data_IF_861334477092
#
_entry.id   IF_861334477092
#
_cell.length_a   1.000
_cell.length_b   1.000
_cell.length_c   1.000
_cell.angle_alpha   90.00
_cell.angle_beta   90.00
_cell.angle_gamma   90.00
#
_symmetry.space_group_name_H-M   'P 1'
#
loop_
_entity.id
_entity.type
_entity.pdbx_description
1 polymer ?
#
# COMPACT_ATOMS: atom_id res chain seq x y z
N UNK A 1 -9.38 -7.58 55.57
CA UNK A 1 -7.82 -7.52 54.70
C UNK A 1 -8.76 -7.87 54.07
N UNK A 2 -8.96 -6.59 53.05
CA UNK A 2 -9.78 -7.44 51.40
C UNK A 2 -8.20 -6.85 50.93
N UNK A 3 -8.34 -7.92 49.67
CA UNK A 3 -7.11 -8.00 48.60
C UNK A 3 -7.66 -6.96 47.54
N UNK A 4 -6.11 -6.17 47.33
CA UNK A 4 -6.01 -5.18 46.59
C UNK A 4 -6.20 -5.95 44.95
N UNK A 5 -7.15 -5.59 44.69
CA UNK A 5 -7.66 -5.87 42.98
C UNK A 5 -6.63 -5.11 42.14
N UNK A 6 -5.59 -6.13 41.32
CA UNK A 6 -4.41 -5.70 40.97
C UNK A 6 -4.86 -5.04 39.86
N UNK A 7 -5.45 -3.97 39.24
CA UNK A 7 -5.58 -3.24 38.26
C UNK A 7 -4.67 -3.75 36.64
N UNK A 8 -4.99 -4.64 36.12
CA UNK A 8 -4.15 -5.14 34.74
C UNK A 8 -4.11 -3.82 34.04
N UNK A 9 -3.28 -3.43 32.81
CA UNK A 9 -2.96 -2.58 31.60
C UNK A 9 -4.30 -2.30 30.96
N UNK A 10 -5.12 -3.59 30.89
CA UNK A 10 -6.09 -4.02 30.27
C UNK A 10 -7.80 -3.41 30.75
N UNK A 11 -7.32 -3.16 32.36
CA UNK A 11 -8.53 -2.86 32.87
C UNK A 11 -8.12 -0.92 32.89
N UNK A 12 -7.66 -0.14 32.45
CA UNK A 12 -6.92 0.70 32.53
C UNK A 12 -8.29 1.67 31.44
N UNK A 13 -8.65 2.86 31.68
CA UNK A 13 -9.70 3.20 30.67
C UNK A 13 -8.82 3.73 28.98
N UNK A 14 -9.35 3.78 28.12
CA UNK A 14 -8.73 4.04 26.89
C UNK A 14 -8.85 5.67 26.85
N UNK A 15 -7.21 6.13 26.43
CA UNK A 15 -7.17 7.45 26.49
C UNK A 15 -5.79 7.51 25.41
N UNK A 16 -5.31 8.45 25.12
CA UNK A 16 -4.52 9.02 23.74
C UNK A 16 -3.01 8.38 24.54
N UNK A 17 -2.46 8.01 25.86
CA UNK A 17 -1.63 7.37 25.52
C UNK A 17 -1.51 5.79 26.21
N UNK A 18 -2.48 5.15 26.09
CA UNK A 18 -2.89 3.70 26.42
C UNK A 18 -3.57 2.95 24.91
N UNK A 19 -4.25 3.75 24.09
CA UNK A 19 -4.87 3.02 23.42
C UNK A 19 -4.69 4.04 21.48
N UNK A 20 -4.03 3.34 20.92
CA UNK A 20 -4.01 3.87 19.30
C UNK A 20 -3.88 2.46 18.29
N UNK A 21 -4.49 2.68 17.37
CA UNK A 21 -4.36 1.84 15.81
C UNK A 21 -3.28 2.00 15.44
N UNK A 22 -2.93 0.61 15.88
CA UNK A 22 -1.46 0.53 15.69
C UNK A 22 -1.48 0.06 13.93
N UNK A 23 -1.25 1.19 13.47
CA UNK A 23 -1.06 1.02 11.58
C UNK A 23 0.29 1.25 11.49
N UNK A 24 0.63 0.70 9.72
CA UNK A 24 1.64 0.55 9.43
C UNK A 24 2.53 1.72 8.87
N UNK A 25 1.29 2.99 8.99
CA UNK A 25 1.89 4.66 9.01
C UNK A 25 2.74 4.60 10.41
N UNK A 26 2.04 4.57 11.52
CA UNK A 26 2.43 4.50 12.75
C UNK A 26 4.17 4.33 12.90
N UNK A 27 4.84 3.04 12.40
CA UNK A 27 5.50 2.56 12.61
C UNK A 27 6.61 3.31 11.79
N UNK A 28 6.12 3.73 10.43
CA UNK A 28 7.11 3.90 9.75
C UNK A 28 7.34 5.87 10.28
N UNK A 29 6.30 6.29 10.63
CA UNK A 29 6.48 7.68 11.37
C UNK A 29 7.61 7.35 12.34
N UNK A 30 7.38 6.96 12.93
CA UNK A 30 7.86 6.35 14.67
C UNK A 30 9.83 5.61 14.26
N UNK A 31 9.77 5.13 13.47
CA UNK A 31 11.24 4.52 12.73
C UNK A 31 11.48 5.40 12.15
N UNK A 32 11.60 6.33 11.16
CA UNK A 32 12.21 7.73 10.77
C UNK A 32 12.32 9.14 12.01
N UNK A 33 11.78 9.12 12.41
CA UNK A 33 11.49 9.73 13.65
C UNK A 33 12.65 9.52 14.93
N UNK A 34 12.84 7.97 15.30
CA UNK A 34 13.78 7.55 16.34
C UNK A 34 15.21 7.14 15.80
N UNK A 35 14.98 6.14 14.47
CA UNK A 35 16.53 5.49 14.05
C UNK A 35 16.11 6.48 12.35
N UNK A 36 16.51 7.80 12.18
CA UNK A 36 16.49 7.61 10.99
C UNK A 36 17.29 8.20 10.16
N UNK A 37 18.72 7.55 10.77
CA UNK A 37 19.47 6.95 9.97
C UNK A 37 20.10 5.62 9.85
N UNK A 38 19.43 4.76 10.18
CA UNK A 38 19.25 3.53 10.22
C UNK A 38 18.61 2.30 9.01
N UNK A 39 19.25 1.62 8.33
CA UNK A 39 19.15 1.46 7.56
C UNK A 39 17.91 0.64 7.51
N UNK A 40 17.21 1.42 6.47
CA UNK A 40 15.73 0.54 6.06
C UNK A 40 15.61 -0.60 5.37
N UNK A 41 16.13 -0.27 3.88
CA UNK A 41 15.92 -1.22 3.25
C UNK A 41 17.67 -1.56 2.30
N UNK A 42 17.98 -2.30 2.18
CA UNK A 42 19.04 -2.88 1.06
C UNK A 42 18.87 -3.83 0.22
N UNK A 43 18.32 -3.43 -1.01
CA UNK A 43 18.54 -4.08 -2.59
C UNK A 43 19.67 -3.72 -3.71
N UNK A 44 20.45 -4.80 -3.94
CA UNK A 44 21.52 -4.87 -4.52
C UNK A 44 22.47 -4.06 -4.18
N UNK A 45 22.28 -2.74 -4.86
CA UNK A 45 23.89 -1.25 -4.53
C UNK A 45 23.17 -0.50 -4.01
N UNK A 46 21.70 -0.31 -4.07
CA UNK A 46 20.92 0.72 -3.31
C UNK A 46 20.72 0.31 -2.12
N UNK A 47 20.76 1.46 -1.31
CA UNK A 47 20.68 1.29 0.28
C UNK A 47 19.71 2.95 0.65
N UNK A 48 18.31 2.81 1.73
CA UNK A 48 17.69 3.34 2.15
C UNK A 48 17.84 3.52 3.43
N UNK A 49 17.95 5.02 4.13
CA UNK A 49 17.53 4.76 5.73
C UNK A 49 16.07 4.79 5.80
N UNK A 50 15.61 5.23 7.27
CA UNK A 50 14.14 5.22 7.38
C UNK A 50 13.73 6.96 7.06
N UNK A 51 14.42 7.55 7.13
CA UNK A 51 14.69 9.12 6.60
C UNK A 51 13.98 8.98 5.12
N UNK A 52 15.02 8.43 4.53
CA UNK A 52 14.91 8.29 3.06
C UNK A 52 13.13 7.60 2.72
N UNK A 53 13.47 6.50 3.76
CA UNK A 53 11.96 5.51 3.22
C UNK A 53 10.62 5.97 3.25
N UNK A 54 10.93 7.29 4.34
CA UNK A 54 9.46 7.95 4.82
C UNK A 54 9.05 9.25 3.73
N UNK A 55 10.40 9.62 3.26
CA UNK A 55 10.37 11.20 2.54
C UNK A 55 10.04 10.29 1.26
N UNK A 56 10.45 9.14 0.99
CA UNK A 56 10.16 8.80 -0.55
C UNK A 56 8.32 8.34 -0.41
N UNK A 57 8.06 7.67 0.39
CA UNK A 57 6.64 7.28 0.98
C UNK A 57 5.61 8.81 1.04
N UNK A 58 6.13 9.50 1.16
CA UNK A 58 5.34 10.56 1.10
C UNK A 58 4.96 11.42 -0.07
N UNK A 59 6.20 11.60 -0.83
CA UNK A 59 6.43 11.87 -2.08
C UNK A 59 5.60 11.18 -3.14
N UNK A 60 5.23 9.66 -2.89
CA UNK A 60 4.46 8.98 -3.80
C UNK A 60 3.16 9.32 -2.91
N UNK A 61 2.57 9.19 -1.68
CA UNK A 61 1.11 9.62 -1.45
C UNK A 61 0.80 10.86 -1.62
N UNK A 62 1.48 11.95 -1.61
CA UNK A 62 1.45 13.20 -2.56
C UNK A 62 0.89 13.08 -4.07
N UNK A 63 1.49 12.61 -4.94
CA UNK A 63 1.50 12.20 -6.23
C UNK A 63 0.54 11.68 -6.07
N UNK A 64 -0.23 11.09 -5.64
CA UNK A 64 -1.43 9.93 -5.38
C UNK A 64 -3.12 10.83 -5.06
N UNK A 65 -2.62 11.85 -4.04
CA UNK A 65 -3.59 12.59 -3.93
C UNK A 65 -3.30 13.99 -4.66
N UNK A 66 -2.57 13.90 -4.99
CA UNK A 66 -2.64 15.25 -6.81
C UNK A 66 -3.55 14.60 -7.53
N UNK A 67 -3.02 13.09 -8.02
CA UNK A 67 -4.58 12.65 -9.25
C UNK A 67 -5.61 12.55 -8.28
N UNK A 68 -6.30 12.91 -7.11
CA UNK A 68 -6.94 12.16 -6.54
C UNK A 68 -7.92 10.92 -5.99
N UNK A 69 -6.29 10.40 -5.78
CA UNK A 69 -6.50 9.23 -5.37
C UNK A 69 -6.52 9.19 -3.73
N UNK A 70 -7.32 8.67 -3.18
CA UNK A 70 -7.33 8.55 -1.95
C UNK A 70 -8.17 8.11 -0.97
N UNK A 71 -9.10 8.33 -0.14
CA UNK A 71 -10.29 7.55 0.58
C UNK A 71 -10.66 7.04 -0.10
N UNK A 72 -11.36 5.64 -0.48
CA UNK A 72 -12.22 4.79 -0.62
C UNK A 72 -11.53 4.43 -2.31
N UNK A 73 -10.51 4.89 -2.87
CA UNK A 73 -9.64 4.21 -4.14
C UNK A 73 -8.99 3.08 -3.57
N UNK A 74 -8.61 2.14 -4.58
CA UNK A 74 -7.49 1.22 -4.90
C UNK A 74 -6.47 1.27 -5.70
N UNK A 75 -5.58 1.26 -5.39
CA UNK A 75 -4.16 1.38 -6.29
C UNK A 75 -3.82 -0.13 -6.10
N UNK A 76 -3.81 -0.72 -7.45
CA UNK A 76 -3.47 -1.78 -7.87
C UNK A 76 -1.25 -1.78 -8.50
N UNK A 77 -0.58 -2.59 -7.65
CA UNK A 77 0.85 -2.67 -8.09
C UNK A 77 1.34 -4.03 -8.75
N UNK A 78 1.61 -3.66 -10.23
CA UNK A 78 2.10 -5.15 -10.56
C UNK A 78 3.89 -4.95 -10.67
N UNK A 79 4.14 -5.11 -9.98
CA UNK A 79 6.01 -5.23 -10.01
C UNK A 79 6.24 -6.22 -8.79
N UNK A 80 7.73 -6.78 -9.12
CA UNK A 80 8.47 -7.71 -8.46
C UNK A 80 8.77 -6.47 -7.12
N UNK A 81 9.49 -7.89 -5.85
CA UNK A 81 9.79 -7.41 -4.58
C UNK A 81 11.03 -6.30 -4.82
N UNK A 82 10.44 -4.86 -4.72
CA UNK A 82 11.47 -3.68 -5.26
C UNK A 82 11.25 -3.13 -4.43
N UNK A 83 12.23 -2.11 -4.25
CA UNK A 83 11.82 -1.04 -2.99
C UNK A 83 10.78 0.17 -3.32
N UNK A 84 10.50 0.25 -4.77
CA UNK A 84 9.18 1.00 -5.38
C UNK A 84 8.11 0.05 -4.58
N UNK A 85 7.53 -1.06 -4.76
CA UNK A 85 6.86 -1.88 -4.12
C UNK A 85 6.64 -1.74 -2.61
N UNK A 86 7.91 -2.23 -1.96
CA UNK A 86 7.89 -1.63 -0.58
C UNK A 86 7.21 -0.37 0.17
N UNK A 87 7.80 0.57 -0.63
CA UNK A 87 7.23 1.44 -0.25
C UNK A 87 5.88 2.06 -0.70
N UNK A 88 5.52 1.74 -1.81
CA UNK A 88 3.92 1.33 -2.11
C UNK A 88 2.84 0.84 -0.71
N UNK A 89 3.44 0.30 0.08
CA UNK A 89 2.71 -0.89 1.09
C UNK A 89 2.80 0.55 2.44
N UNK A 90 3.55 1.38 2.08
CA UNK A 90 3.30 2.92 2.93
C UNK A 90 2.85 3.98 2.09
N UNK A 91 3.40 4.65 1.06
CA UNK A 91 2.63 5.63 0.34
C UNK A 91 1.97 5.52 0.05
N UNK A 92 0.62 4.16 -0.57
CA UNK A 92 -0.78 4.03 -1.12
C UNK A 92 -1.99 4.43 0.07
N UNK A 93 -1.28 3.99 1.74
CA UNK A 93 -2.51 4.03 2.65
C UNK A 93 -2.33 5.73 2.99
N UNK A 94 -0.55 5.90 3.12
CA UNK A 94 -1.12 7.11 3.68
C UNK A 94 -1.22 8.47 2.62
N UNK A 95 -1.63 8.02 1.49
CA UNK A 95 -3.09 9.02 0.88
C UNK A 95 -4.23 8.72 1.06
N UNK A 96 -4.54 7.27 1.93
CA UNK A 96 -5.94 7.16 2.54
C UNK A 96 -6.50 6.09 1.57
N UNK A 97 -5.96 6.07 0.56
CA UNK A 97 -6.09 4.36 -0.49
C UNK A 97 -5.62 3.26 0.20
N UNK A 98 -6.30 2.51 -0.58
CA UNK A 98 -5.81 0.67 -0.72
C UNK A 98 -4.86 0.21 -1.47
N UNK A 99 -4.12 -0.52 -1.31
CA UNK A 99 -3.16 -0.93 -1.82
C UNK A 99 -3.59 -2.49 -2.03
N UNK A 100 -3.22 -3.07 -3.50
CA UNK A 100 -3.69 -3.92 -4.13
C UNK A 100 -2.44 -5.20 -4.55
N UNK A 101 -1.44 -5.65 -4.08
CA UNK A 101 -0.35 -6.15 -5.01
C UNK A 101 -0.63 -7.48 -6.03
N UNK A 102 -0.53 -7.56 -6.87
CA UNK A 102 -0.55 -8.66 -8.01
C UNK A 102 0.66 -9.27 -8.30
N UNK A 103 0.33 -10.49 -8.41
CA UNK A 103 1.88 -11.80 -8.38
C UNK A 103 1.59 -11.52 -9.73
N UNK A 104 3.23 -10.89 -10.39
CA UNK A 104 3.45 -11.20 -11.17
C UNK A 104 3.84 -12.60 -12.35
N UNK A 105 3.30 -13.01 -11.42
CA UNK A 105 3.68 -14.72 -12.13
C UNK A 105 2.26 -15.60 -12.59
N UNK A 106 0.67 -14.68 -12.30
CA UNK A 106 -0.34 -14.66 -12.89
C UNK A 106 -0.01 -14.44 -14.51
N UNK A 107 -0.98 -15.10 -15.50
CA UNK A 107 -1.41 -14.70 -16.53
C UNK A 107 -2.62 -13.16 -16.90
N UNK A 108 -2.22 -12.97 -17.74
CA UNK A 108 -3.39 -12.15 -18.26
C UNK A 108 -4.50 -11.58 -17.85
N UNK A 109 -5.31 -12.99 -18.12
CA UNK A 109 -6.29 -13.23 -17.72
C UNK A 109 -6.87 -12.93 -15.91
N UNK A 110 -6.04 -13.91 -15.46
CA UNK A 110 -5.96 -13.64 -13.81
C UNK A 110 -5.86 -12.52 -13.46
N UNK A 111 -4.99 -11.63 -14.20
CA UNK A 111 -4.45 -9.88 -13.79
C UNK A 111 -6.02 -9.06 -13.82
N UNK A 112 -6.42 -9.49 -15.20
CA UNK A 112 -7.61 -8.59 -15.72
C UNK A 112 -8.70 -8.78 -14.62
N UNK A 113 -9.09 -9.74 -14.19
CA UNK A 113 -9.98 -10.37 -13.44
C UNK A 113 -9.72 -9.56 -12.01
N UNK A 114 -8.52 -10.18 -11.40
CA UNK A 114 -8.34 -8.91 -10.39
C UNK A 114 -8.26 -7.37 -10.05
N UNK A 115 -7.90 -7.13 -11.35
CA UNK A 115 -7.44 -5.58 -11.62
C UNK A 115 -9.70 -5.02 -11.40
N UNK A 116 -10.25 -5.59 -12.14
CA UNK A 116 -11.80 -5.86 -12.26
C UNK A 116 -12.54 -5.84 -10.75
N UNK A 117 -12.15 -7.25 -10.50
CA UNK A 117 -12.33 -7.38 -8.53
C UNK A 117 -12.50 -6.19 -7.70
N UNK A 118 -11.15 -5.63 -7.66
CA UNK A 118 -10.72 -4.84 -6.83
C UNK A 118 -10.85 -3.18 -7.30
N UNK A 119 -11.90 -3.11 -8.19
CA UNK A 119 -11.98 -1.52 -8.53
C UNK A 119 -10.74 -0.62 -9.15
N UNK A 120 -9.42 -1.24 -9.73
CA UNK A 120 -8.19 -0.49 -9.54
C UNK A 120 -8.35 1.12 -10.03
N UNK A 121 -8.15 1.98 -9.24
CA UNK A 121 -8.39 3.30 -9.88
C UNK A 121 -7.35 3.93 -10.32
N UNK A 122 -6.34 3.22 -9.82
CA UNK A 122 -4.85 3.13 -10.54
C UNK A 122 -3.93 2.08 -10.53
N UNK A 123 -3.26 1.87 -12.02
CA UNK A 123 -2.34 0.61 -11.49
C UNK A 123 -0.53 1.07 -11.99
N UNK A 124 0.12 0.81 -11.06
CA UNK A 124 1.85 1.12 -10.81
C UNK A 124 2.30 -0.22 -11.02
N UNK A 125 3.00 -0.17 -12.73
CA UNK A 125 3.48 -1.15 -13.64
C UNK A 125 5.10 -0.54 -12.90
N UNK A 126 6.39 -2.08 -12.87
CA UNK A 126 6.81 -1.91 -13.39
C UNK A 126 7.46 -2.59 -14.83
N UNK A 127 8.28 -1.65 -15.27
CA UNK A 127 8.62 -1.52 -16.74
C UNK A 127 8.77 -3.04 -17.78
N UNK A 128 9.80 -3.93 -16.60
CA UNK A 128 9.25 -5.13 -17.27
C UNK A 128 8.28 -6.06 -17.42
N UNK A 129 6.73 -5.70 -16.33
CA UNK A 129 6.05 -6.14 -16.56
C UNK A 129 4.51 -5.34 -17.49
N UNK A 130 5.63 -4.49 -18.15
CA UNK A 130 4.23 -3.25 -19.32
C UNK A 130 3.33 -4.07 -20.05
N UNK A 131 3.94 -5.13 -20.91
CA UNK A 131 3.74 -6.01 -22.02
C UNK A 131 2.22 -7.04 -21.08
N UNK A 132 2.78 -7.69 -19.93
CA UNK A 132 1.45 -8.44 -19.09
C UNK A 132 0.40 -7.32 -19.39
N UNK A 133 0.74 -6.41 -17.93
CA UNK A 133 -0.35 -5.46 -17.45
C UNK A 133 -1.07 -4.94 -18.96
N UNK A 134 -0.52 -4.51 -20.35
CA UNK A 134 -1.41 -4.00 -21.36
C UNK A 134 -2.02 -5.11 -21.76
N UNK A 135 -2.35 -6.25 -21.96
CA UNK A 135 -2.80 -7.33 -22.15
C UNK A 135 -3.86 -7.34 -21.31
N UNK A 136 -3.86 -7.56 -20.05
CA UNK A 136 -4.75 -7.66 -18.63
C UNK A 136 -5.75 -6.46 -18.95
N UNK A 137 -5.03 -5.41 -19.13
CA UNK A 137 -6.26 -3.97 -19.26
C UNK A 137 -7.17 -4.37 -20.75
N UNK A 138 -6.20 -4.59 -21.35
CA UNK A 138 -6.92 -5.02 -23.23
C UNK A 138 -8.24 -5.74 -22.49
N UNK A 139 -7.82 -6.88 -21.85
CA UNK A 139 -8.82 -7.82 -21.99
C UNK A 139 -10.43 -7.29 -21.14
N UNK A 140 -9.50 -6.77 -19.98
CA UNK A 140 -10.57 -5.91 -18.84
C UNK A 140 -11.48 -4.66 -19.96
N UNK A 141 -10.70 -4.23 -20.51
CA UNK A 141 -11.89 -3.12 -21.88
C UNK A 141 -12.98 -3.65 -22.11
N UNK A 142 -12.40 -4.91 -23.27
CA UNK A 142 -13.59 -5.54 -23.45
C UNK A 142 -14.31 -6.47 -22.88
N UNK A 143 -14.35 -6.79 -21.70
CA UNK A 143 -15.35 -7.27 -20.37
C UNK A 143 -16.11 -6.24 -20.10
N UNK A 144 -15.71 -4.88 -20.20
CA UNK A 144 -16.56 -3.95 -19.50
C UNK A 144 -17.47 -3.65 -21.25
N UNK A 145 -16.78 -3.70 -21.76
CA UNK A 145 -17.90 -3.22 -23.01
C UNK A 145 -18.99 -4.26 -23.16
N UNK A 146 -18.41 -5.25 -23.56
CA UNK A 146 -19.93 -6.57 -23.18
C UNK A 146 -20.76 -5.79 -21.77
N UNK A 147 -20.49 -5.82 -20.85
CA UNK A 147 -21.66 -5.53 -19.58
C UNK A 147 -22.50 -4.23 -20.38
N UNK A 148 -21.66 -3.46 -20.61
CA UNK A 148 -22.56 -1.98 -20.90
C UNK A 148 -23.51 -2.39 -22.43
N UNK A 149 -23.26 -3.20 -22.81
CA UNK A 149 -24.23 -3.27 -23.97
C UNK A 149 -25.13 -4.44 -24.36
N UNK A 150 -25.38 -4.88 -22.66
CA UNK A 150 -26.30 -5.69 -22.40
C UNK A 150 -27.27 -4.94 -21.06
N UNK A 151 -26.91 -4.31 -20.64
CA UNK A 151 -27.79 -3.03 -19.73
C UNK A 151 -28.53 -1.79 -20.27
#
# INVERSE_FOLDING_TARGET
MAMSRNVDIDDLPKNAANYTALTPLWFLDRAALVHPARASVVHGARRYTWRDTYERCRRLASALTNHSIGLGKTVAIIAPNTPATYEAHFGVPMAGAVLTTVNIRLNESAIAFLLGHSSAAVVMVDQEYFALAEKALKILAEKNTTYNLHS
#
